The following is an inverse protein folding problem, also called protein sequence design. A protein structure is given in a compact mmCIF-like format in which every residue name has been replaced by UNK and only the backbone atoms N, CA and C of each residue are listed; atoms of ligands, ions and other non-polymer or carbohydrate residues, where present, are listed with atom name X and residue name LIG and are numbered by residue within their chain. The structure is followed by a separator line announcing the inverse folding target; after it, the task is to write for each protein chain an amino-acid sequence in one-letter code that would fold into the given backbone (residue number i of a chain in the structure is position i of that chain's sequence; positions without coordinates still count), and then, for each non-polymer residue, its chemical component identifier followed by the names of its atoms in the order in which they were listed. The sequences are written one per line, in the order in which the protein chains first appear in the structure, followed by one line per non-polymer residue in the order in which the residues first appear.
data_IF_130135823567
#
_entry.id   IF_130135823567
#
_cell.length_a   1.000
_cell.length_b   1.000
_cell.length_c   1.000
_cell.angle_alpha   90.00
_cell.angle_beta   90.00
_cell.angle_gamma   90.00
#
_symmetry.space_group_name_H-M   'P 1'
#
loop_
_entity.id
_entity.type
_entity.pdbx_description
1 polymer ?
#
# COMPACT_ATOMS: atom_id res chain seq x y z
N UNK A 1 2.78 -0.37 -4.10
CA UNK A 1 1.45 -1.13 -4.31
C UNK A 1 0.48 0.05 -5.56
N UNK A 2 0.51 1.38 -5.57
CA UNK A 2 -0.80 2.08 -6.60
C UNK A 2 -0.13 1.84 -8.20
N UNK A 3 1.04 1.50 -8.26
CA UNK A 3 1.46 1.02 -9.64
C UNK A 3 0.91 -0.19 -10.29
N UNK A 4 0.15 -0.64 -9.35
CA UNK A 4 -0.49 -2.06 -9.85
C UNK A 4 -2.43 -1.65 -9.83
N UNK A 5 -2.14 -0.59 -9.29
CA UNK A 5 -3.72 0.16 -9.44
C UNK A 5 -3.78 0.85 -10.61
N UNK A 6 -2.56 1.91 -11.54
CA UNK A 6 -2.62 2.63 -11.67
C UNK A 6 -2.19 2.37 -12.84
N UNK A 7 -2.67 2.19 -14.46
CA UNK A 7 -1.87 1.69 -15.53
C UNK A 7 -0.89 2.98 -16.24
N UNK A 8 0.13 2.67 -15.87
CA UNK A 8 1.16 3.43 -16.69
C UNK A 8 0.70 4.41 -17.73
N UNK A 9 1.33 5.47 -17.81
CA UNK A 9 1.26 6.52 -19.25
C UNK A 9 -0.39 7.29 -19.44
N UNK A 10 -1.03 7.01 -18.34
CA UNK A 10 -1.99 7.93 -18.12
C UNK A 10 -2.91 6.41 -19.54
N UNK A 11 -2.78 5.66 -19.62
CA UNK A 11 -3.71 4.61 -20.85
C UNK A 11 -5.04 4.32 -19.40
N UNK A 12 -6.05 4.41 -20.06
CA UNK A 12 -7.41 3.61 -19.52
C UNK A 12 -6.97 2.69 -18.50
N UNK A 13 -7.58 2.45 -17.48
CA UNK A 13 -7.71 1.33 -16.95
C UNK A 13 -7.95 0.12 -17.40
N UNK A 14 -7.57 -1.16 -17.65
CA UNK A 14 -7.95 -2.20 -17.71
C UNK A 14 -7.80 -3.80 -17.13
N UNK A 15 -9.04 -4.43 -16.98
CA UNK A 15 -8.90 -5.06 -16.02
C UNK A 15 -7.42 -6.22 -16.48
N UNK A 16 -6.14 -6.25 -15.52
CA UNK A 16 -5.70 -7.58 -15.47
C UNK A 16 -6.25 -8.85 -16.22
N UNK A 17 -5.60 -8.98 -17.03
CA UNK A 17 -5.56 -10.35 -18.06
C UNK A 17 -5.90 -11.59 -17.04
N UNK A 18 -4.96 -11.51 -15.91
CA UNK A 18 -5.60 -12.49 -14.61
C UNK A 18 -6.63 -12.61 -14.30
N UNK A 19 -7.63 -11.57 -14.00
CA UNK A 19 -8.58 -11.27 -13.18
C UNK A 19 -9.79 -11.60 -14.38
N UNK A 20 -9.83 -10.86 -15.84
CA UNK A 20 -10.61 -11.36 -16.69
C UNK A 20 -11.24 -12.76 -16.34
N UNK A 21 -10.34 -13.66 -16.46
CA UNK A 21 -10.74 -14.88 -16.64
C UNK A 21 -11.28 -15.44 -15.25
N UNK A 22 -10.92 -15.05 -14.11
CA UNK A 22 -11.69 -15.66 -12.98
C UNK A 22 -12.57 -14.29 -12.04
N UNK A 23 -13.86 -14.80 -11.41
CA UNK A 23 -14.38 -14.19 -10.67
C UNK A 23 -14.27 -14.90 -9.53
N UNK A 24 -13.37 -13.63 -8.47
CA UNK A 24 -13.37 -13.59 -7.11
C UNK A 24 -14.78 -12.88 -6.34
N UNK A 25 -15.14 -13.66 -5.60
CA UNK A 25 -15.80 -13.06 -4.68
C UNK A 25 -15.29 -12.16 -3.84
N UNK A 26 -15.65 -11.33 -2.77
CA UNK A 26 -15.06 -10.68 -1.77
C UNK A 26 -15.37 -11.52 -0.69
N UNK A 27 -14.28 -12.24 -0.19
CA UNK A 27 -14.96 -13.18 1.17
C UNK A 27 -15.09 -14.62 0.47
N UNK A 28 -15.01 -15.27 -0.59
CA UNK A 28 -15.27 -16.69 -0.53
C UNK A 28 -13.78 -17.33 -0.44
N UNK A 29 -13.55 -18.79 0.01
CA UNK A 29 -12.66 -19.32 0.21
C UNK A 29 -12.25 -19.59 -1.21
N UNK A 30 -10.78 -19.83 -1.44
CA UNK A 30 -10.13 -19.62 -2.16
C UNK A 30 -9.97 -20.84 -3.25
N UNK A 31 -10.66 -21.99 -2.98
CA UNK A 31 -10.72 -23.12 -3.53
C UNK A 31 -11.73 -23.44 -4.89
N UNK A 32 -12.93 -22.31 -5.37
CA UNK A 32 -13.61 -22.13 -6.04
C UNK A 32 -13.30 -21.59 -7.24
N UNK A 33 -12.38 -21.23 -7.94
CA UNK A 33 -12.26 -20.36 -8.77
C UNK A 33 -13.37 -20.85 -10.29
N UNK A 34 -13.84 -20.47 -10.73
CA UNK A 34 -15.17 -21.04 -11.67
C UNK A 34 -14.55 -19.78 -13.03
N UNK A 35 -13.93 -20.22 -14.17
CA UNK A 35 -13.83 -19.87 -15.08
C UNK A 35 -15.04 -18.53 -15.37
N UNK A 36 -14.35 -17.49 -15.62
CA UNK A 36 -15.40 -16.40 -16.36
C UNK A 36 -16.64 -16.94 -17.62
N UNK A 37 -17.36 -17.15 -17.48
CA UNK A 37 -18.37 -17.16 -18.81
C UNK A 37 -18.26 -16.15 -19.03
N UNK A 38 -18.08 -15.69 -20.34
CA UNK A 38 -18.08 -14.30 -21.23
C UNK A 38 -19.67 -14.19 -21.41
N UNK A 39 -20.32 -13.54 -21.05
CA UNK A 39 -21.99 -13.52 -21.03
C UNK A 39 -21.72 -12.47 -22.12
N UNK A 40 -22.55 -12.67 -23.24
CA UNK A 40 -22.60 -11.50 -24.33
C UNK A 40 -23.45 -10.27 -24.08
N UNK A 41 -24.01 -10.55 -22.96
CA UNK A 41 -25.18 -9.88 -22.42
C UNK A 41 -24.44 -8.39 -21.26
N UNK A 42 -24.58 -7.20 -22.77
CA UNK A 42 -23.88 -5.99 -21.98
C UNK A 42 -24.54 -5.57 -21.26
N UNK A 43 -25.00 -5.81 -20.28
CA UNK A 43 -25.94 -4.86 -19.19
C UNK A 43 -25.59 -5.47 -17.74
N UNK A 44 -24.59 -6.77 -17.49
CA UNK A 44 -24.51 -7.19 -16.42
C UNK A 44 -23.39 -6.63 -15.94
N UNK A 45 -23.18 -5.73 -14.43
CA UNK A 45 -22.50 -5.27 -13.75
C UNK A 45 -21.25 -6.16 -13.48
N UNK A 46 -20.50 -6.17 -14.68
CA UNK A 46 -19.00 -6.93 -14.52
C UNK A 46 -18.45 -6.38 -12.89
N UNK A 47 -18.26 -7.73 -12.00
CA UNK A 47 -18.13 -7.44 -10.61
C UNK A 47 -16.50 -7.94 -10.78
N UNK A 48 -16.02 -7.33 -9.69
CA UNK A 48 -15.55 -6.19 -8.72
C UNK A 48 -14.91 -5.60 -9.58
N UNK A 49 -14.29 -6.29 -10.81
CA UNK A 49 -12.67 -5.57 -11.19
C UNK A 49 -12.39 -4.98 -12.62
N UNK A 50 -14.02 -5.23 -13.30
CA UNK A 50 -14.17 -4.66 -14.87
C UNK A 50 -14.40 -3.16 -14.76
N UNK A 51 -13.54 -2.56 -14.55
CA UNK A 51 -13.88 -1.08 -14.75
C UNK A 51 -14.15 -0.98 -16.43
N UNK A 52 -14.82 -0.71 -16.27
CA UNK A 52 -15.91 0.49 -17.54
C UNK A 52 -15.24 1.71 -17.11
N UNK A 53 -13.59 2.11 -17.43
CA UNK A 53 -13.73 3.44 -17.30
C UNK A 53 -13.94 4.36 -16.53
N UNK A 54 -14.23 4.26 -15.18
CA UNK A 54 -14.81 5.67 -14.51
C UNK A 54 -14.16 7.18 -14.85
N UNK A 55 -14.97 7.88 -15.45
CA UNK A 55 -14.19 9.65 -15.56
C UNK A 55 -13.67 9.70 -14.62
N UNK A 56 -12.11 10.50 -14.86
CA UNK A 56 -11.51 10.53 -13.80
C UNK A 56 -10.57 9.51 -12.62
N UNK A 57 -11.30 8.98 -12.32
CA UNK A 57 -10.51 7.83 -11.95
C UNK A 57 -9.52 6.73 -12.41
N UNK A 58 -8.33 7.02 -11.78
CA UNK A 58 -7.18 6.64 -12.72
C UNK A 58 -6.42 4.92 -12.18
N UNK A 59 -7.49 4.68 -11.64
CA UNK A 59 -7.26 2.71 -10.96
C UNK A 59 -8.04 2.09 -11.88
N UNK A 60 -7.72 0.63 -11.87
CA UNK A 60 -8.43 0.02 -12.20
C UNK A 60 -9.51 -0.50 -11.30
N UNK A 61 -9.64 -0.05 -9.88
CA UNK A 61 -10.58 -0.20 -8.77
C UNK A 61 -11.53 0.72 -9.11
N UNK A 62 -13.02 0.42 -8.58
CA UNK A 62 -14.80 1.05 -9.07
C UNK A 62 -14.08 1.89 -7.67
N UNK A 63 -14.71 3.26 -7.88
CA UNK A 63 -14.95 4.52 -6.92
C UNK A 63 -15.73 3.81 -5.76
N UNK A 64 -16.83 3.03 -6.01
CA UNK A 64 -17.46 2.66 -4.71
C UNK A 64 -16.61 1.59 -3.99
N UNK A 65 -16.11 0.65 -4.71
CA UNK A 65 -15.23 -0.41 -3.73
C UNK A 65 -13.93 0.85 -3.25
N UNK A 66 -13.37 1.47 -3.80
CA UNK A 66 -12.52 2.31 -3.13
C UNK A 66 -12.95 3.10 -1.97
N UNK A 67 -14.00 3.90 -2.25
CA UNK A 67 -15.02 4.12 -1.39
C UNK A 67 -15.13 3.27 0.40
N UNK A 68 -14.72 2.44 0.40
CA UNK A 68 -14.88 1.42 1.47
C UNK A 68 -13.45 0.91 2.01
N UNK A 69 -12.00 1.47 1.19
CA UNK A 69 -11.07 1.51 2.00
C UNK A 69 -10.64 2.78 2.94
N UNK A 70 -9.82 2.41 4.30
CA UNK A 70 -8.89 3.41 4.49
C UNK A 70 -7.84 3.16 4.10
N UNK A 71 -7.15 4.76 3.49
CA UNK A 71 -6.03 4.69 2.87
C UNK A 71 -5.20 5.41 3.84
N UNK A 72 -3.60 4.75 4.07
CA UNK A 72 -2.87 5.21 4.40
C UNK A 72 -1.28 4.93 3.85
N UNK A 73 -0.18 6.32 3.80
CA UNK A 73 0.77 6.30 3.20
C UNK A 73 1.61 6.14 3.11
N UNK A 74 2.27 5.06 2.84
CA UNK A 74 3.99 4.78 3.18
C UNK A 74 4.88 5.09 2.40
N UNK A 75 5.65 6.21 2.42
CA UNK A 75 6.71 7.28 1.66
C UNK A 75 8.16 6.46 2.11
N UNK A 76 9.25 6.59 1.17
CA UNK A 76 10.63 6.75 1.16
C UNK A 76 11.48 7.78 0.38
N UNK A 77 11.83 8.40 1.14
CA UNK A 77 12.97 9.30 0.34
C UNK A 77 13.69 8.71 -1.07
N UNK A 78 13.67 9.13 -2.51
CA UNK A 78 14.01 8.60 -3.68
C UNK A 78 15.67 8.01 -3.79
N UNK A 79 16.05 9.04 -2.65
CA UNK A 79 17.66 8.47 -2.48
C UNK A 79 17.88 7.27 -1.68
N UNK A 80 17.17 6.72 -0.99
CA UNK A 80 17.23 5.71 -0.46
C UNK A 80 16.62 4.79 -1.43
N UNK A 81 15.31 4.87 -1.88
CA UNK A 81 14.39 3.48 -2.46
C UNK A 81 15.14 3.29 -3.69
N UNK A 82 15.61 4.12 -4.47
CA UNK A 82 15.89 3.87 -5.75
C UNK A 82 17.15 3.12 -5.88
N UNK A 83 18.20 3.29 -5.08
CA UNK A 83 19.57 2.59 -5.11
C UNK A 83 18.98 1.23 -4.56
N UNK A 84 18.21 1.20 -3.60
CA UNK A 84 17.82 0.27 -3.39
C UNK A 84 17.20 -1.07 -3.85
N UNK A 85 16.31 -0.53 -4.91
CA UNK A 85 15.55 -1.10 -6.08
C UNK A 85 16.36 -1.54 -7.43
N UNK A 86 17.28 -0.91 -7.32
CA UNK A 86 18.37 -0.58 -8.32
C UNK A 86 19.17 -2.34 -7.88
N UNK A 87 19.41 -2.18 -6.76
CA UNK A 87 20.44 -3.56 -6.20
C UNK A 87 19.53 -5.06 -6.86
N UNK A 88 18.29 -4.58 -6.35
CA UNK A 88 17.76 -5.51 -6.71
C UNK A 88 17.56 -6.57 -7.97
N UNK A 89 17.77 -5.67 -9.43
CA UNK A 89 17.95 -5.75 -10.68
C UNK A 89 19.38 -6.44 -11.28
N UNK A 90 20.48 -6.37 -10.51
CA UNK A 90 21.70 -6.55 -10.73
C UNK A 90 22.30 -7.36 -10.11
N UNK A 91 23.40 -8.31 -10.55
CA UNK A 91 23.61 -9.22 -9.83
C UNK A 91 24.58 -9.05 -8.53
N UNK A 92 24.31 -10.18 -7.39
CA UNK A 92 24.03 -11.54 -7.26
C UNK A 92 22.54 -11.16 -7.19
N UNK A 93 21.76 -10.17 -6.49
CA UNK A 93 20.23 -10.15 -6.38
C UNK A 93 19.45 -10.88 -7.66
N UNK A 94 19.15 -10.05 -8.78
CA UNK A 94 18.47 -10.45 -10.22
C UNK A 94 18.04 -11.73 -10.24
N UNK A 95 18.94 -13.09 -9.98
CA UNK A 95 18.68 -14.18 -9.90
C UNK A 95 17.33 -14.77 -8.72
N UNK A 96 17.84 -14.06 -7.79
CA UNK A 96 17.02 -14.28 -6.25
C UNK A 96 15.82 -13.48 -6.73
N UNK A 97 15.58 -12.30 -6.84
CA UNK A 97 14.52 -11.26 -7.12
C UNK A 97 13.58 -11.63 -8.44
N UNK A 98 14.04 -12.22 -9.62
CA UNK A 98 13.57 -12.46 -10.82
C UNK A 98 13.35 -11.01 -11.83
N UNK A 99 14.42 -10.13 -11.70
CA UNK A 99 14.17 -9.08 -11.84
C UNK A 99 15.26 -8.25 -12.58
N UNK A 100 15.86 -8.20 -13.44
CA UNK A 100 16.62 -8.74 -14.48
C UNK A 100 17.07 -7.03 -14.99
N UNK A 101 16.10 -6.16 -15.10
CA UNK A 101 15.94 -4.61 -15.83
C UNK A 101 15.74 -3.66 -14.37
N UNK A 102 16.14 -2.74 -14.77
CA UNK A 102 15.77 -1.59 -14.03
C UNK A 102 14.72 -0.95 -14.66
N UNK A 103 13.19 -0.59 -13.84
CA UNK A 103 12.14 -0.03 -14.30
C UNK A 103 12.09 1.33 -13.59
N UNK A 104 12.15 2.14 -14.08
CA UNK A 104 11.93 3.66 -12.98
C UNK A 104 10.59 3.58 -12.83
N UNK A 105 9.48 2.98 -13.80
CA UNK A 105 8.04 3.21 -13.66
C UNK A 105 7.57 2.05 -12.78
N UNK A 106 8.30 1.15 -12.16
CA UNK A 106 7.97 0.20 -11.16
C UNK A 106 8.77 1.03 -9.86
N UNK A 107 9.00 1.75 -9.46
CA UNK A 107 9.34 2.97 -8.56
C UNK A 107 8.07 3.31 -7.83
N UNK A 108 6.94 3.71 -8.54
CA UNK A 108 5.60 3.74 -8.36
C UNK A 108 5.38 5.24 -7.83
N UNK A 109 6.30 6.10 -7.71
CA UNK A 109 6.02 7.48 -7.42
C UNK A 109 4.65 8.51 -7.83
N UNK A 110 4.85 8.58 -9.59
CA UNK A 110 3.70 9.18 -10.01
C UNK A 110 2.70 8.46 -9.68
N UNK A 111 2.31 6.86 -10.00
CA UNK A 111 1.30 6.55 -9.53
C UNK A 111 0.31 6.45 -7.98
N UNK A 112 1.40 6.44 -7.16
CA UNK A 112 1.45 6.93 -6.15
C UNK A 112 0.71 8.21 -5.40
N UNK A 113 1.23 9.35 -6.18
CA UNK A 113 0.81 10.75 -6.44
C UNK A 113 -0.81 10.63 -6.99
N UNK A 114 -0.99 10.27 -8.48
CA UNK A 114 -2.31 10.07 -8.87
C UNK A 114 -3.15 9.85 -8.03
N UNK A 115 -2.92 8.23 -7.60
CA UNK A 115 -3.92 7.73 -6.35
C UNK A 115 -4.30 8.84 -5.01
N UNK A 116 -3.54 9.28 -4.47
CA UNK A 116 -3.35 10.55 -3.68
C UNK A 116 -4.07 11.44 -3.89
N UNK A 117 -3.79 12.44 -5.51
CA UNK A 117 -4.77 13.52 -5.90
C UNK A 117 -6.47 13.15 -6.16
N UNK A 118 -6.11 12.30 -6.56
CA UNK A 118 -7.70 11.42 -6.69
C UNK A 118 -8.64 11.33 -5.64
N UNK A 119 -8.11 10.33 -5.01
CA UNK A 119 -8.33 10.25 -3.22
C UNK A 119 -8.57 11.77 -2.60
N UNK A 120 -7.94 12.57 -2.55
CA UNK A 120 -8.17 14.11 -2.23
C UNK A 120 -9.26 14.72 -3.14
N UNK A 121 -9.45 14.55 -4.05
CA UNK A 121 -10.48 15.24 -5.27
C UNK A 121 -11.70 15.05 -5.47
N UNK A 122 -11.86 13.83 -4.46
CA UNK A 122 -13.28 12.91 -4.11
C UNK A 122 -13.48 13.12 -2.86
N UNK A 123 -12.60 13.50 -1.96
CA UNK A 123 -13.04 13.70 -0.49
C UNK A 123 -12.81 12.40 0.41
N UNK A 124 -12.03 11.35 -0.21
CA UNK A 124 -11.81 10.08 0.56
C UNK A 124 -11.21 10.34 1.59
N UNK A 125 -9.83 11.21 1.56
CA UNK A 125 -8.92 11.66 2.43
C UNK A 125 -8.80 13.29 2.55
N UNK A 126 -8.00 13.72 3.78
CA UNK A 126 -8.16 14.98 4.23
C UNK A 126 -9.52 15.95 4.20
N UNK A 127 -9.41 17.29 4.74
CA UNK A 127 -8.36 17.78 4.02
C UNK A 127 -7.03 18.04 5.52
N UNK A 128 -7.75 17.76 6.41
CA UNK A 128 -6.57 17.64 7.57
C UNK A 128 -5.86 16.10 7.51
N UNK A 129 -4.76 16.35 7.76
CA UNK A 129 -3.59 14.93 8.29
C UNK A 129 -3.34 14.81 9.53
N UNK A 130 -3.47 13.53 9.59
CA UNK A 130 -2.83 13.12 10.73
C UNK A 130 -1.79 13.83 12.27
N UNK A 131 -2.43 13.57 13.39
CA UNK A 131 -1.19 14.60 14.56
C UNK A 131 0.12 13.78 14.29
N UNK A 132 0.51 14.30 14.04
CA UNK A 132 2.17 13.95 13.73
C UNK A 132 2.70 13.14 14.67
N UNK A 133 3.75 12.42 14.43
CA UNK A 133 4.15 11.20 15.90
C UNK A 133 4.73 12.03 16.92
N UNK A 134 4.47 11.89 18.30
CA UNK A 134 5.07 12.21 19.87
C UNK A 134 3.80 13.89 19.90
N UNK A 135 3.00 14.47 19.37
CA UNK A 135 2.47 15.02 19.51
C UNK A 135 0.94 14.76 19.82
N UNK A 136 0.90 15.60 21.30
CA UNK A 136 -0.43 15.25 21.92
C UNK A 136 -1.65 16.13 21.01
N UNK A 137 -2.95 15.14 20.63
CA UNK A 137 -4.12 15.90 20.41
C UNK A 137 -4.50 16.81 21.12
N UNK A 138 -4.05 18.29 21.35
CA UNK A 138 -4.87 19.04 22.75
C UNK A 138 -6.22 19.35 21.62
N UNK A 139 -7.45 19.60 22.71
CA UNK A 139 -8.67 19.36 22.07
C UNK A 139 -8.40 21.07 21.86
N UNK A 140 -8.10 22.00 22.45
CA UNK A 140 -7.79 23.22 21.93
C UNK A 140 -8.06 23.66 21.03
N UNK A 141 -7.21 22.80 20.13
CA UNK A 141 -6.51 23.46 18.43
C UNK A 141 -8.13 22.74 17.13
N UNK A 142 -9.13 22.03 17.77
CA UNK A 142 -9.84 21.32 17.46
C UNK A 142 -10.47 22.60 16.14
N UNK A 143 -10.41 22.89 14.98
CA UNK A 143 -10.99 23.29 14.22
C UNK A 143 -12.19 22.70 13.69
N UNK A 144 -13.12 23.48 14.76
CA UNK A 144 -14.98 23.10 14.13
C UNK A 144 -15.33 23.24 12.47
N UNK A 145 -14.63 21.68 11.67
CA UNK A 145 -15.47 21.15 10.41
C UNK A 145 -15.35 20.11 10.57
N UNK A 146 -17.08 20.15 9.95
CA UNK A 146 -17.81 18.96 9.11
C UNK A 146 -16.75 18.58 7.83
N UNK A 147 -15.49 17.81 8.22
CA UNK A 147 -14.54 17.08 7.46
C UNK A 147 -14.86 15.94 7.29
N UNK A 148 -15.71 15.76 5.70
CA UNK A 148 -16.56 14.26 5.36
C UNK A 148 -15.63 13.39 5.15
N UNK A 149 -14.20 13.86 5.32
CA UNK A 149 -13.02 12.83 5.00
C UNK A 149 -12.45 12.04 5.98
N UNK A 150 -11.69 11.33 5.85
CA UNK A 150 -10.13 10.52 6.32
C UNK A 150 -8.86 11.26 6.90
N UNK A 151 -8.91 11.41 7.67
CA UNK A 151 -7.26 12.52 8.01
C UNK A 151 -6.14 11.97 7.03
N UNK A 152 -5.41 12.41 6.47
CA UNK A 152 -4.36 11.93 5.69
C UNK A 152 -3.03 11.45 6.04
N UNK A 153 -2.80 10.11 5.93
CA UNK A 153 -1.50 9.47 7.24
C UNK A 153 -0.98 9.14 6.39
N UNK A 154 0.09 9.31 6.61
CA UNK A 154 1.70 9.52 6.15
C UNK A 154 2.62 9.04 6.91
N UNK A 155 3.41 8.03 6.61
CA UNK A 155 4.35 7.60 7.51
C UNK A 155 5.98 7.64 6.34
N UNK A 156 6.78 8.69 6.48
CA UNK A 156 7.77 8.09 5.55
C UNK A 156 8.80 7.47 6.20
N UNK A 157 9.22 6.50 5.95
CA UNK A 157 9.88 5.22 5.99
C UNK A 157 11.31 5.92 7.14
N UNK A 158 11.96 6.66 6.51
CA UNK A 158 12.96 7.38 7.81
C UNK A 158 12.49 7.53 9.53
N UNK A 159 11.56 8.58 9.35
CA UNK A 159 10.75 8.64 10.68
C UNK A 159 10.87 7.69 11.26
N UNK A 160 10.00 6.53 10.20
CA UNK A 160 9.85 4.86 11.18
C UNK A 160 10.61 4.72 11.72
N UNK A 161 12.19 4.62 11.22
CA UNK A 161 13.22 3.81 11.19
C UNK A 161 13.58 4.52 12.44
N UNK A 162 13.76 6.22 12.92
CA UNK A 162 14.48 7.25 13.51
C UNK A 162 13.25 7.62 14.84
N UNK A 163 12.12 6.66 14.82
CA UNK A 163 11.14 6.76 15.92
C UNK A 163 10.38 5.12 15.70
N UNK A 164 10.39 4.09 15.74
CA UNK A 164 9.31 2.86 15.35
C UNK A 164 8.19 3.25 16.02
N UNK A 165 8.05 3.39 17.42
CA UNK A 165 7.28 3.26 18.87
C UNK A 165 5.96 4.28 19.01
N UNK A 166 6.87 5.51 18.39
CA UNK A 166 5.92 6.38 18.24
C UNK A 166 5.16 7.13 16.81
N UNK A 167 5.88 6.79 15.85
CA UNK A 167 5.73 6.21 14.62
C UNK A 167 4.34 5.45 14.06
N UNK A 168 4.54 3.82 15.05
CA UNK A 168 3.40 3.02 14.94
C UNK A 168 2.04 3.31 15.64
N UNK A 169 2.23 3.57 17.18
CA UNK A 169 1.21 4.27 17.75
C UNK A 169 0.23 5.64 17.22
N UNK A 170 0.88 6.49 16.45
CA UNK A 170 0.40 7.28 16.06
C UNK A 170 -0.51 6.71 14.89
N UNK A 171 -0.11 6.11 14.07
CA UNK A 171 -0.51 4.91 12.95
C UNK A 171 -1.66 4.47 13.73
N UNK A 172 -1.49 3.65 14.79
CA UNK A 172 -2.86 3.12 15.60
C UNK A 172 -3.86 3.82 15.67
N UNK A 173 -3.18 4.97 16.69
CA UNK A 173 -4.36 5.50 16.90
C UNK A 173 -5.30 6.58 15.49
N UNK A 174 -5.06 6.98 14.17
CA UNK A 174 -5.20 7.33 13.40
C UNK A 174 -6.31 6.48 12.16
N UNK A 175 -5.64 4.79 12.29
CA UNK A 175 -6.03 3.89 11.96
C UNK A 175 -7.89 3.46 12.42
N UNK A 176 -7.27 3.85 14.08
CA UNK A 176 -8.65 3.11 14.90
C UNK A 176 -8.23 1.33 15.45
N UNK A 177 -6.72 1.44 15.42
CA UNK A 177 -5.88 0.40 15.64
C UNK A 177 -5.41 0.33 17.17
N UNK A 178 -6.20 -0.66 17.93
CA UNK A 178 -5.45 -0.30 19.35
C UNK A 178 -4.19 -0.93 19.38
N UNK A 179 -3.01 -0.01 20.00
CA UNK A 179 -1.64 0.10 19.87
C UNK A 179 -1.28 -1.30 21.09
N UNK A 180 -0.31 -1.52 20.52
CA UNK A 180 0.13 -3.01 21.86
C UNK A 180 1.86 -3.07 21.22
N UNK A 181 2.46 -2.74 21.60
CA UNK A 181 4.37 -2.71 21.65
C UNK A 181 4.57 -3.92 21.07
N UNK A 182 3.78 -4.85 21.47
CA UNK A 182 4.36 -6.39 20.57
C UNK A 182 4.14 -6.17 19.00
N UNK A 183 3.60 -5.12 18.62
CA UNK A 183 3.35 -4.73 16.90
C UNK A 183 4.99 -4.33 16.25
N UNK A 184 5.88 -4.26 17.54
CA UNK A 184 6.95 -4.15 17.31
C UNK A 184 8.01 -5.19 17.07
N UNK A 185 7.65 -6.31 17.23
CA UNK A 185 8.21 -7.76 17.62
C UNK A 185 7.62 -8.47 16.65
N UNK A 186 8.63 -9.66 16.34
CA UNK A 186 8.36 -10.45 15.41
C UNK A 186 8.90 -12.13 16.04
N UNK A 187 9.99 -12.38 17.18
CA UNK A 187 10.63 -12.96 17.75
C UNK A 187 10.36 -14.71 17.64
N UNK A 188 9.19 -14.66 17.91
CA UNK A 188 8.62 -16.27 17.61
C UNK A 188 8.50 -17.30 16.35
N UNK A 189 8.85 -18.42 16.74
CA UNK A 189 9.22 -19.15 15.72
C UNK A 189 7.77 -19.04 14.30
N UNK A 190 6.78 -18.50 14.83
CA UNK A 190 5.21 -18.62 13.80
C UNK A 190 5.68 -17.25 13.29
N UNK A 191 6.07 -16.50 13.97
CA UNK A 191 5.88 -15.07 13.39
C UNK A 191 6.96 -15.27 12.35
N UNK A 192 8.11 -15.61 12.43
CA UNK A 192 9.41 -16.16 11.27
C UNK A 192 8.52 -16.67 10.33
N UNK A 193 7.52 -17.75 10.55
CA UNK A 193 7.23 -18.66 9.52
C UNK A 193 6.44 -17.58 9.15
N UNK A 194 5.64 -17.05 9.53
CA UNK A 194 4.36 -15.86 8.63
C UNK A 194 4.86 -14.97 8.02
N UNK A 195 6.00 -14.53 8.49
CA UNK A 195 6.96 -14.04 7.12
C UNK A 195 7.27 -14.32 6.43
N UNK A 196 8.35 -15.31 6.48
CA UNK A 196 8.81 -15.85 5.23
C UNK A 196 7.60 -15.91 4.21
N UNK A 197 6.62 -16.83 4.72
CA UNK A 197 5.41 -17.37 3.86
C UNK A 197 4.96 -16.14 2.73
N UNK A 198 4.88 -15.06 3.95
CA UNK A 198 4.61 -13.67 3.39
C UNK A 198 5.49 -13.15 2.02
N UNK A 199 6.27 -13.25 2.48
CA UNK A 199 7.46 -12.76 1.52
C UNK A 199 8.31 -13.32 0.63
N UNK A 200 7.88 -14.42 0.16
CA UNK A 200 8.39 -15.97 -0.10
C UNK A 200 8.82 -15.17 -1.74
N UNK A 201 7.05 -15.13 -2.43
CA UNK A 201 7.21 -14.36 -3.89
C UNK A 201 8.55 -13.19 -3.87
N UNK A 202 8.96 -12.28 -2.63
CA UNK A 202 9.36 -11.29 -3.03
C UNK A 202 10.92 -11.43 -2.03
N UNK A 203 11.41 -12.58 -2.76
CA UNK A 203 12.85 -12.87 -2.37
C UNK A 203 14.28 -11.74 -2.40
N UNK A 204 14.68 -11.50 -2.11
CA UNK A 204 15.54 -10.91 -1.88
C UNK A 204 15.26 -9.11 -2.35
N UNK A 205 13.88 -8.84 -1.79
CA UNK A 205 13.50 -7.42 -1.54
C UNK A 205 13.35 -7.08 -0.16
N UNK A 206 12.98 -8.09 0.43
CA UNK A 206 12.77 -7.60 1.94
C UNK A 206 13.33 -8.81 3.14
N UNK A 207 14.51 -9.35 3.33
CA UNK A 207 15.93 -9.72 3.40
C UNK A 207 16.33 -9.09 4.86
N UNK A 208 16.07 -7.67 5.11
CA UNK A 208 16.37 -6.78 6.02
C UNK A 208 15.37 -7.47 6.97
N UNK A 209 13.99 -7.55 6.82
CA UNK A 209 12.84 -7.97 7.75
C UNK A 209 13.01 -9.26 7.91
N UNK A 210 13.10 -10.23 7.41
CA UNK A 210 13.34 -11.47 7.32
C UNK A 210 14.78 -12.36 8.60
N UNK A 211 15.44 -11.24 8.52
CA UNK A 211 16.50 -11.57 9.22
C UNK A 211 16.71 -10.94 10.50
N UNK A 212 16.22 -10.12 11.14
CA UNK A 212 15.18 -9.11 12.05
C UNK A 212 14.15 -9.83 13.24
N UNK A 213 14.11 -9.58 14.32
CA UNK A 213 12.88 -10.17 14.76
C UNK A 213 12.25 -8.97 15.26
N UNK A 214 12.66 -7.80 15.28
CA UNK A 214 11.85 -6.56 15.62
C UNK A 214 12.35 -5.19 14.97
N UNK A 215 11.11 -4.10 15.24
CA UNK A 215 11.36 -2.96 14.63
C UNK A 215 12.04 -2.20 15.30
N UNK A 216 13.73 -2.02 15.22
CA UNK A 216 14.60 -1.19 16.07
C UNK A 216 14.79 -0.14 15.71
N UNK A 217 15.02 1.01 16.56
CA UNK A 217 15.42 2.56 16.11
C UNK A 217 16.55 2.35 15.68
N UNK A 218 16.86 3.63 14.55
CA UNK A 218 18.11 3.09 13.86
C UNK A 218 19.04 4.31 14.45
N UNK A 219 20.38 3.42 14.50
CA UNK A 219 21.59 4.37 15.33
C UNK A 219 21.91 5.02 13.91
N UNK A 220 22.28 6.56 14.35
CA UNK A 220 22.93 6.63 13.39
C UNK A 220 24.42 7.47 14.47
N UNK A 221 25.39 6.55 13.49
CA UNK A 221 26.51 6.33 14.05
C UNK A 221 27.06 8.04 13.49
N UNK A 222 27.46 8.75 14.18
CA UNK A 222 28.19 10.17 13.88
C UNK A 222 29.41 9.85 13.59
#
# INVERSE_FOLDING_TARGET
MAQYWIPPNGKPATVAPSLANYRRGVGTDTTQLSPVQTHADNDAPLYPYDTKGEPNNPTVIPADLLATYHFTFLIRHPKHSIPSYYRCTIPPLDKLTGFYNFRPDEAGYEELRRLFDYLRSEGQIGPKSATKAGESNDPANGSNGNSAGVEICVIDADDLLDNPSDMIEAFCKTTGIEWDPKMLIWDTEKDQEIAKEAFEKWKGFHEDALDSTELRQRTHVS
#
